data_IF_207336870186
#
_entry.id   IF_207336870186
#
_cell.length_a   1.000
_cell.length_b   1.000
_cell.length_c   1.000
_cell.angle_alpha   90.00
_cell.angle_beta   90.00
_cell.angle_gamma   90.00
#
_symmetry.space_group_name_H-M   'P 1'
#
loop_
_entity.id
_entity.type
_entity.pdbx_description
1 polymer ?
#
# COMPACT_ATOMS: atom_id res chain seq x y z
N UNK A 1 -10.16 -12.81 2.78
CA UNK A 1 -10.40 -13.29 4.49
C UNK A 1 -11.06 -11.69 4.93
N UNK A 2 -10.00 -10.70 5.68
CA UNK A 2 -10.54 -9.68 6.23
C UNK A 2 -11.59 -8.89 5.77
N UNK A 3 -12.08 -8.72 4.46
CA UNK A 3 -13.01 -8.18 3.71
C UNK A 3 -14.59 -9.12 4.00
N UNK A 4 -14.19 -10.69 4.21
CA UNK A 4 -15.60 -11.28 4.43
C UNK A 4 -15.46 -11.05 6.03
N UNK A 5 -14.91 -11.27 6.66
CA UNK A 5 -14.56 -10.92 8.08
C UNK A 5 -16.01 -9.49 8.39
N UNK A 6 -15.04 -8.39 8.05
CA UNK A 6 -15.61 -7.16 7.91
C UNK A 6 -17.34 -7.18 7.83
N UNK A 7 -17.63 -7.89 6.73
CA UNK A 7 -19.07 -8.36 6.12
C UNK A 7 -20.13 -8.91 7.74
N UNK A 8 -19.45 -10.07 8.02
CA UNK A 8 -19.57 -10.65 9.02
C UNK A 8 -19.87 -9.92 9.99
N UNK A 9 -19.35 -8.60 10.65
CA UNK A 9 -19.24 -7.85 11.80
C UNK A 9 -20.38 -6.72 11.45
N UNK A 10 -21.03 -6.85 10.12
CA UNK A 10 -21.80 -6.04 9.78
C UNK A 10 -21.30 -4.46 8.77
N UNK A 11 -20.05 -4.53 8.47
CA UNK A 11 -19.72 -3.58 7.77
C UNK A 11 -20.37 -3.95 6.15
N UNK A 12 -20.61 -2.82 5.47
CA UNK A 12 -20.79 -3.01 3.61
C UNK A 12 -19.60 -2.93 3.22
N UNK A 13 -18.95 -4.14 2.27
CA UNK A 13 -17.72 -4.22 1.15
C UNK A 13 -18.69 -3.76 -0.23
N UNK A 14 -17.95 -2.74 -0.84
CA UNK A 14 -18.45 -1.96 -2.19
C UNK A 14 -17.51 -2.57 -2.69
N UNK A 15 -16.68 -3.77 -3.70
CA UNK A 15 -16.11 -4.02 -4.17
C UNK A 15 -16.46 -3.06 -6.00
N UNK A 16 -15.37 -2.95 -6.23
CA UNK A 16 -15.51 -2.35 -7.43
C UNK A 16 -15.94 -0.78 -7.15
N UNK A 17 -16.31 -0.08 -6.72
CA UNK A 17 -16.79 1.20 -6.07
C UNK A 17 -15.50 2.31 -6.02
N UNK A 18 -14.53 3.08 -6.73
CA UNK A 18 -13.42 3.70 -7.06
C UNK A 18 -14.09 4.72 -6.38
N UNK A 19 -13.26 4.87 -5.07
CA UNK A 19 -13.39 7.07 -4.47
C UNK A 19 -12.78 7.47 -5.68
N UNK A 20 -13.32 8.46 -6.03
CA UNK A 20 -12.64 9.38 -7.31
C UNK A 20 -12.96 11.10 -6.54
N UNK A 21 -13.07 11.64 -5.60
CA UNK A 21 -13.05 12.95 -4.88
C UNK A 21 -13.40 12.99 -3.35
N UNK A 22 -12.94 13.95 -2.84
CA UNK A 22 -13.52 14.24 -1.21
C UNK A 22 -15.15 14.61 -1.40
N UNK A 23 -15.71 15.11 -0.25
CA UNK A 23 -16.84 15.53 -0.65
C UNK A 23 -16.88 16.62 0.93
N UNK A 24 -17.19 17.61 0.63
CA UNK A 24 -16.64 18.90 1.82
C UNK A 24 -18.28 19.44 2.25
N UNK A 25 -18.49 19.91 3.24
CA UNK A 25 -19.17 20.65 3.78
C UNK A 25 -18.83 22.24 3.38
N UNK A 26 -20.17 23.48 3.98
CA UNK A 26 -19.57 24.80 3.57
C UNK A 26 -18.38 25.63 4.31
N UNK A 27 -18.08 24.56 5.43
CA UNK A 27 -16.82 24.85 6.39
C UNK A 27 -15.55 24.43 5.86
N UNK A 28 -15.63 23.43 4.94
CA UNK A 28 -14.49 22.81 4.27
C UNK A 28 -13.68 21.59 5.11
N UNK A 29 -14.81 21.01 5.72
CA UNK A 29 -15.07 19.58 6.62
C UNK A 29 -15.06 18.68 5.29
N UNK A 30 -14.07 18.02 5.56
CA UNK A 30 -14.50 16.12 4.77
C UNK A 30 -15.63 15.79 5.35
N UNK A 31 -16.84 15.44 4.44
CA UNK A 31 -18.12 15.03 5.07
C UNK A 31 -18.39 13.29 4.03
N UNK A 32 -17.51 13.12 3.08
CA UNK A 32 -17.63 11.67 2.53
C UNK A 32 -16.84 11.64 1.27
N UNK A 33 -17.26 10.67 0.75
CA UNK A 33 -16.53 10.82 -1.00
C UNK A 33 -17.66 10.71 -1.96
N UNK A 34 -16.81 10.93 -3.42
CA UNK A 34 -17.74 10.78 -4.36
C UNK A 34 -16.87 9.40 -4.71
N UNK A 35 -17.88 8.72 -5.54
CA UNK A 35 -16.94 7.35 -6.41
C UNK A 35 -16.90 8.06 -7.88
N UNK A 36 -16.09 7.23 -8.36
CA UNK A 36 -15.93 7.12 -9.87
C UNK A 36 -16.93 6.96 -11.06
N UNK A 37 -17.23 7.83 -11.77
CA UNK A 37 -18.31 7.46 -12.99
C UNK A 37 -18.05 6.16 -13.48
N UNK A 38 -18.91 5.35 -13.64
CA UNK A 38 -18.87 4.00 -14.81
C UNK A 38 -19.47 4.06 -15.95
N UNK A 39 -19.05 3.18 -16.83
CA UNK A 39 -19.68 3.29 -18.14
C UNK A 39 -18.86 4.12 -18.87
N UNK A 40 -17.99 4.87 -18.51
CA UNK A 40 -17.17 5.97 -19.53
C UNK A 40 -16.36 5.06 -20.77
N UNK A 41 -16.35 5.41 -21.81
CA UNK A 41 -15.54 5.19 -22.71
C UNK A 41 -14.20 5.68 -22.39
N UNK A 42 -13.65 4.92 -23.29
CA UNK A 42 -11.94 5.00 -23.26
C UNK A 42 -11.26 6.61 -23.46
N UNK A 43 -12.13 7.44 -23.91
CA UNK A 43 -11.59 8.78 -24.41
C UNK A 43 -12.39 9.44 -23.39
N UNK A 44 -13.26 9.31 -21.88
CA UNK A 44 -13.81 9.92 -21.10
C UNK A 44 -14.82 10.36 -21.49
N UNK A 45 -15.71 10.07 -23.03
CA UNK A 45 -17.00 10.30 -22.65
C UNK A 45 -18.31 9.19 -22.18
N UNK A 46 -19.37 9.83 -21.46
CA UNK A 46 -20.32 8.41 -21.79
C UNK A 46 -21.21 7.28 -22.32
N UNK A 47 -20.60 6.54 -22.25
CA UNK A 47 -21.04 4.86 -22.82
C UNK A 47 -22.06 4.89 -23.16
N UNK A 48 -23.18 3.52 -23.27
CA UNK A 48 -23.70 3.15 -23.16
C UNK A 48 -24.56 2.69 -22.00
N UNK A 49 -23.67 2.25 -20.86
CA UNK A 49 -23.71 1.75 -19.72
C UNK A 49 -23.24 3.14 -18.89
N UNK A 50 -23.45 4.31 -19.12
CA UNK A 50 -22.87 5.50 -17.92
C UNK A 50 -23.56 5.55 -17.13
N UNK A 51 -23.26 5.74 -15.96
CA UNK A 51 -23.92 6.01 -14.82
C UNK A 51 -22.89 6.95 -13.89
N UNK A 52 -23.50 8.19 -13.33
CA UNK A 52 -22.89 8.75 -12.76
C UNK A 52 -22.19 8.24 -11.04
N UNK A 53 -21.00 8.53 -10.77
CA UNK A 53 -20.53 8.05 -9.33
C UNK A 53 -22.09 8.54 -7.76
N UNK A 54 -22.06 7.27 -7.06
CA UNK A 54 -22.97 7.99 -6.19
C UNK A 54 -21.81 8.54 -4.79
N UNK A 55 -22.71 10.25 -4.83
CA UNK A 55 -22.04 10.27 -3.33
C UNK A 55 -22.14 9.15 -1.98
N UNK A 56 -21.15 9.31 -1.08
CA UNK A 56 -21.02 8.43 0.19
C UNK A 56 -20.83 9.44 1.50
N UNK A 57 -21.86 9.74 2.45
CA UNK A 57 -21.59 10.53 3.12
C UNK A 57 -21.66 10.07 4.24
N UNK A 58 -20.43 10.43 5.35
CA UNK A 58 -20.42 9.48 6.67
C UNK A 58 -19.74 10.92 7.40
N UNK A 59 -19.99 10.61 9.18
CA UNK A 59 -18.92 11.33 10.27
C UNK A 59 -17.55 11.66 10.04
N UNK A 60 -17.08 10.82 9.89
CA UNK A 60 -15.60 10.35 9.43
C UNK A 60 -15.12 9.45 8.63
N UNK A 61 -14.20 10.09 7.63
CA UNK A 61 -13.95 9.17 6.76
C UNK A 61 -12.34 8.68 6.80
N UNK A 62 -12.21 7.30 6.87
CA UNK A 62 -10.69 7.27 7.05
C UNK A 62 -10.20 6.36 5.76
N UNK A 63 -8.87 6.71 5.46
CA UNK A 63 -8.70 6.55 4.13
C UNK A 63 -7.31 5.60 4.50
N UNK A 64 -7.89 3.93 3.79
CA UNK A 64 -6.73 3.50 3.77
C UNK A 64 -6.34 3.10 2.54
N UNK A 65 -6.38 3.61 1.54
CA UNK A 65 -6.12 3.60 -0.16
C UNK A 65 -4.58 3.11 -0.38
N UNK A 66 -3.35 2.67 0.38
CA UNK A 66 -2.09 2.71 -0.07
C UNK A 66 -1.09 3.87 -0.46
N UNK A 67 0.33 3.33 -0.34
CA UNK A 67 0.98 4.72 -1.06
C UNK A 67 0.88 5.81 -2.00
N UNK A 68 0.06 5.67 -2.28
CA UNK A 68 -0.87 7.00 -3.54
C UNK A 68 -1.96 6.80 -4.06
N UNK A 69 -3.21 7.26 -2.66
CA UNK A 69 -4.19 6.90 -2.80
C UNK A 69 -4.70 7.69 -3.98
N UNK A 70 -5.98 7.48 -4.06
CA UNK A 70 -6.76 9.33 -5.23
C UNK A 70 -6.98 10.30 -4.57
N UNK A 71 -7.88 9.81 -3.57
CA UNK A 71 -7.89 10.72 -2.61
C UNK A 71 -7.30 11.39 -1.56
N UNK A 72 -6.64 10.48 -0.94
CA UNK A 72 -5.82 10.57 0.08
C UNK A 72 -4.71 12.11 -0.64
N UNK A 73 -3.97 11.43 -1.66
CA UNK A 73 -3.18 12.78 -2.36
C UNK A 73 -3.91 14.56 -2.28
N UNK A 74 -4.85 14.37 -2.75
CA UNK A 74 -6.12 15.37 -2.71
C UNK A 74 -5.68 16.16 -1.77
N UNK A 75 -6.35 15.47 -0.54
CA UNK A 75 -6.39 15.79 1.16
C UNK A 75 -5.34 16.19 1.77
N UNK A 76 -4.13 15.70 1.22
CA UNK A 76 -2.74 15.89 2.11
C UNK A 76 -2.72 17.56 1.13
N UNK A 77 -2.76 17.28 -0.04
CA UNK A 77 -2.22 18.79 -0.71
C UNK A 77 -3.16 20.14 -0.30
N UNK A 78 -4.79 19.70 -0.12
CA UNK A 78 -5.62 20.60 0.23
C UNK A 78 -5.41 21.34 1.74
N UNK A 79 -4.98 20.10 2.15
CA UNK A 79 -4.87 20.72 3.99
C UNK A 79 -3.26 20.77 4.61
N UNK A 80 -3.05 21.12 3.12
CA UNK A 80 -1.06 20.54 3.15
C UNK A 80 -0.44 19.74 5.09
N UNK A 81 -0.85 18.81 4.45
CA UNK A 81 -0.61 17.85 5.74
C UNK A 81 0.90 17.46 6.03
N UNK A 82 1.83 17.61 4.21
CA UNK A 82 3.07 17.46 4.15
C UNK A 82 4.34 18.93 4.49
N UNK A 83 3.28 19.69 4.89
CA UNK A 83 4.32 20.77 5.39
C UNK A 83 5.21 20.59 6.18
N UNK A 84 6.20 20.96 5.82
CA UNK A 84 7.82 20.81 6.91
C UNK A 84 7.80 19.57 7.47
N UNK A 85 7.50 18.24 6.14
CA UNK A 85 8.19 16.79 6.40
C UNK A 85 9.23 16.82 5.04
N UNK A 86 9.90 16.06 5.25
CA UNK A 86 10.89 15.69 4.62
C UNK A 86 10.21 15.07 3.13
N UNK A 87 10.45 15.13 1.70
CA UNK A 87 10.02 14.35 0.48
C UNK A 87 9.70 13.23 0.71
N UNK A 88 8.55 12.47 0.47
CA UNK A 88 8.17 10.79 0.40
C UNK A 88 9.04 10.12 -0.50
N UNK A 89 9.67 8.80 -0.04
CA UNK A 89 10.07 8.19 -1.30
C UNK A 89 9.18 7.02 -1.50
N UNK A 90 9.66 6.32 -2.47
CA UNK A 90 8.79 5.28 -2.64
C UNK A 90 9.65 3.99 -3.08
N UNK A 91 9.01 2.67 -2.65
CA UNK A 91 9.52 1.67 -3.40
C UNK A 91 9.14 0.59 -3.98
N UNK A 92 9.03 0.20 -5.03
CA UNK A 92 8.47 -0.96 -5.91
C UNK A 92 9.11 -2.39 -5.81
N UNK A 93 7.53 -2.96 -4.99
CA UNK A 93 7.73 -4.26 -4.36
C UNK A 93 7.39 -5.17 -5.87
N UNK A 94 7.94 -6.28 -6.50
CA UNK A 94 7.41 -7.47 -6.93
C UNK A 94 7.79 -8.77 -6.13
N UNK A 95 6.46 -9.81 -6.50
CA UNK A 95 6.82 -10.41 -5.27
C UNK A 95 5.66 -12.08 -6.26
N UNK A 96 6.66 -13.21 -6.36
CA UNK A 96 5.94 -14.24 -6.54
C UNK A 96 5.77 -15.57 -5.73
N UNK A 97 4.69 -16.15 -5.68
CA UNK A 97 4.59 -17.02 -4.97
C UNK A 97 4.94 -18.82 -5.98
N UNK A 98 6.10 -18.91 -5.93
CA UNK A 98 6.30 -20.59 -6.16
C UNK A 98 5.83 -21.68 -5.59
N UNK A 99 5.48 -22.71 -6.53
CA UNK A 99 5.06 -24.01 -6.36
C UNK A 99 6.66 -24.68 -6.35
N UNK A 100 7.67 -25.38 -5.55
CA UNK A 100 8.77 -26.12 -5.88
C UNK A 100 8.37 -27.31 -5.94
N UNK A 101 9.56 -28.22 -6.55
CA UNK A 101 9.65 -29.71 -6.60
C UNK A 101 10.15 -30.24 -4.65
N UNK A 102 9.46 -31.25 -4.52
CA UNK A 102 9.16 -31.90 -3.30
C UNK A 102 10.86 -31.70 -2.14
N UNK A 103 10.69 -31.64 -1.23
CA UNK A 103 11.71 -31.38 -0.28
C UNK A 103 12.33 -30.24 -0.80
N UNK A 104 12.25 -29.56 -1.60
CA UNK A 104 13.15 -28.05 -1.75
C UNK A 104 12.65 -26.66 -1.22
N UNK A 105 11.55 -26.85 -0.06
CA UNK A 105 11.59 -25.47 0.70
C UNK A 105 11.89 -26.25 2.06
N UNK A 106 12.15 -25.08 2.82
CA UNK A 106 12.19 -25.26 4.22
C UNK A 106 11.37 -24.58 5.16
N UNK A 107 10.27 -25.25 5.22
CA UNK A 107 9.22 -24.22 5.74
C UNK A 107 9.35 -23.21 6.95
N UNK A 108 9.20 -22.18 7.08
CA UNK A 108 9.92 -21.31 8.46
C UNK A 108 11.64 -20.50 7.95
N UNK A 109 11.84 -21.10 6.89
CA UNK A 109 13.18 -20.44 6.89
C UNK A 109 13.07 -19.03 6.03
N UNK A 110 13.38 -18.21 6.84
CA UNK A 110 13.38 -16.91 6.29
C UNK A 110 14.34 -16.12 5.86
N UNK A 111 15.01 -15.74 3.87
CA UNK A 111 16.54 -15.45 3.82
C UNK A 111 15.60 -13.89 3.12
N UNK A 112 16.80 -12.64 3.99
CA UNK A 112 16.90 -11.13 3.01
C UNK A 112 17.82 -11.04 2.42
N UNK A 113 18.01 -10.79 1.22
CA UNK A 113 19.70 -10.39 0.58
C UNK A 113 19.08 -8.99 0.32
N UNK A 114 20.73 -7.81 0.19
CA UNK A 114 20.42 -6.84 0.20
C UNK A 114 21.82 -6.71 -1.90
N UNK A 115 22.12 -5.94 -2.45
CA UNK A 115 22.83 -5.79 -3.44
C UNK A 115 22.42 -6.44 -4.62
N UNK A 116 23.50 -7.23 -5.14
CA UNK A 116 23.28 -7.70 -6.86
C UNK A 116 21.73 -8.40 -7.01
N UNK A 117 21.30 -7.44 -8.11
CA UNK A 117 21.74 -7.21 -9.31
C UNK A 117 21.88 -5.79 -9.38
N UNK A 118 21.25 -5.05 -8.37
CA UNK A 118 21.16 -3.91 -7.94
C UNK A 118 22.35 -3.03 -7.56
N UNK A 119 23.28 -1.99 -7.70
CA UNK A 119 24.47 -1.82 -7.75
C UNK A 119 24.62 -0.68 -6.45
N UNK A 120 25.12 -0.73 -5.43
CA UNK A 120 25.78 -0.34 -4.61
C UNK A 120 24.81 1.51 -4.26
N UNK A 121 24.61 2.02 -4.85
CA UNK A 121 23.66 3.46 -5.03
C UNK A 121 22.40 3.32 -5.23
N UNK A 122 21.78 1.82 -5.39
CA UNK A 122 20.21 1.48 -5.61
C UNK A 122 19.60 0.97 -4.91
N UNK A 123 18.66 1.82 -3.67
CA UNK A 123 18.75 1.22 -2.60
C UNK A 123 17.36 -0.09 -2.76
N UNK A 124 17.14 -0.91 -2.11
CA UNK A 124 16.34 -1.89 -2.07
C UNK A 124 17.17 -3.11 -1.36
N UNK A 125 16.36 -5.09 -1.90
CA UNK A 125 16.89 -5.86 -1.36
C UNK A 125 16.09 -6.89 -1.78
N UNK A 126 16.24 -8.54 -1.33
CA UNK A 126 14.85 -9.16 -1.74
C UNK A 126 14.73 -10.00 -0.40
N UNK A 127 13.85 -11.12 -0.69
CA UNK A 127 13.05 -11.83 0.67
C UNK A 127 12.87 -13.13 0.20
N UNK A 128 12.89 -14.07 0.76
CA UNK A 128 12.41 -15.25 0.08
C UNK A 128 11.59 -16.12 1.60
N UNK A 129 10.51 -16.45 1.46
CA UNK A 129 9.93 -17.26 2.61
C UNK A 129 9.54 -18.47 2.34
N UNK A 130 10.16 -19.08 2.81
CA UNK A 130 10.06 -20.67 2.58
C UNK A 130 8.06 -20.84 3.49
N UNK A 131 7.40 -21.57 2.85
CA UNK A 131 6.30 -21.66 3.27
C UNK A 131 6.11 -23.38 3.18
N UNK A 132 4.98 -23.92 3.85
CA UNK A 132 4.56 -25.11 3.77
C UNK A 132 4.06 -25.78 2.37
N UNK A 133 3.76 -26.83 1.87
CA UNK A 133 3.64 -27.61 0.70
C UNK A 133 4.67 -27.38 -0.49
N UNK A 134 5.73 -27.05 -0.11
CA UNK A 134 6.84 -26.86 -0.93
C UNK A 134 6.81 -25.69 -1.58
N UNK A 135 6.07 -24.70 -0.94
CA UNK A 135 6.27 -23.63 -1.92
C UNK A 135 7.13 -21.98 -1.24
N UNK A 136 7.00 -21.45 -1.77
CA UNK A 136 8.22 -20.22 -1.34
C UNK A 136 7.30 -18.99 -2.07
N UNK A 137 7.82 -17.75 -1.03
CA UNK A 137 7.61 -16.13 -1.59
C UNK A 137 8.63 -16.13 -2.03
N UNK A 138 8.85 -15.73 -3.27
CA UNK A 138 10.24 -14.31 -3.54
C UNK A 138 9.87 -13.40 -3.61
N UNK A 139 10.64 -12.47 -3.21
CA UNK A 139 10.49 -10.96 -3.37
C UNK A 139 11.57 -9.96 -3.51
N UNK A 140 11.30 -8.84 -4.57
CA UNK A 140 12.25 -7.90 -4.55
C UNK A 140 11.63 -6.78 -4.87
N UNK A 141 12.51 -5.82 -3.93
CA UNK A 141 11.78 -4.36 -3.92
C UNK A 141 13.34 -3.18 -4.05
N UNK A 142 12.58 -2.33 -4.96
CA UNK A 142 13.80 -1.34 -5.56
C UNK A 142 13.07 0.47 -5.27
N UNK A 143 14.04 0.70 -4.52
CA UNK A 143 13.88 2.24 -4.16
C UNK A 143 13.79 3.03 -6.11
N UNK A 144 12.36 3.82 -5.44
CA UNK A 144 12.09 4.60 -7.07
C UNK A 144 13.30 5.98 -7.24
N UNK A 145 14.10 6.26 -6.63
CA UNK A 145 14.49 7.30 -6.49
C UNK A 145 16.14 6.78 -7.03
N UNK A 146 16.33 5.88 -7.66
CA UNK A 146 17.46 5.34 -8.63
C UNK A 146 18.01 6.37 -9.87
N UNK A 147 19.10 6.29 -9.70
CA UNK A 147 19.84 7.24 -10.39
C UNK A 147 19.47 7.11 -12.04
N UNK A 148 20.07 5.89 -12.58
CA UNK A 148 19.90 5.66 -13.99
C UNK A 148 19.10 5.28 -14.30
N UNK A 149 18.19 6.08 -15.66
CA UNK A 149 16.94 6.44 -16.32
C UNK A 149 16.30 4.36 -17.26
N UNK A 150 17.73 3.96 -17.35
CA UNK A 150 17.83 2.94 -17.95
C UNK A 150 17.39 1.83 -17.28
N UNK A 151 17.69 1.91 -15.83
CA UNK A 151 17.26 0.99 -15.34
C UNK A 151 15.99 0.43 -14.61
N UNK A 152 15.76 -1.05 -15.27
CA UNK A 152 14.39 -1.59 -15.33
C UNK A 152 14.27 -2.33 -13.96
N UNK A 153 13.07 -2.31 -12.69
CA UNK A 153 13.01 -2.50 -11.68
C UNK A 153 12.40 -4.50 -11.93
N UNK A 154 12.03 -4.31 -13.12
CA UNK A 154 11.55 -5.64 -13.43
C UNK A 154 12.66 -6.96 -13.55
N UNK A 155 13.57 -6.08 -15.14
CA UNK A 155 14.38 -7.26 -15.90
C UNK A 155 15.47 -7.29 -14.25
N UNK A 156 15.74 -6.26 -13.52
CA UNK A 156 16.75 -6.85 -12.15
C UNK A 156 16.01 -7.63 -11.24
N UNK A 157 14.68 -7.69 -10.93
CA UNK A 157 14.36 -9.11 -10.35
C UNK A 157 14.52 -10.32 -11.28
N UNK A 158 14.14 -10.52 -12.23
CA UNK A 158 14.52 -11.49 -13.53
C UNK A 158 15.66 -11.74 -13.05
N UNK A 159 16.87 -10.94 -13.42
CA UNK A 159 18.38 -11.18 -12.97
C UNK A 159 18.56 -11.89 -11.87
N UNK A 160 17.92 -10.77 -10.52
CA UNK A 160 17.88 -11.53 -9.12
C UNK A 160 17.75 -13.54 -9.12
N UNK A 161 16.45 -13.52 -9.93
CA UNK A 161 15.93 -15.17 -9.85
C UNK A 161 16.95 -16.11 -10.59
N UNK A 162 17.94 -15.51 -11.61
CA UNK A 162 18.98 -15.96 -12.06
C UNK A 162 20.38 -16.45 -11.47
N UNK A 163 20.40 -16.20 -9.94
CA UNK A 163 21.41 -15.79 -9.55
C UNK A 163 21.63 -17.40 -8.73
N UNK A 164 23.16 -17.98 -8.50
CA UNK A 164 23.08 -19.13 -8.64
C UNK A 164 22.10 -20.04 -7.58
N UNK A 165 22.01 -19.66 -6.55
CA UNK A 165 21.10 -20.14 -4.98
C UNK A 165 20.06 -20.26 -5.20
N UNK A 166 19.34 -19.06 -6.11
CA UNK A 166 18.27 -19.04 -6.15
C UNK A 166 17.91 -19.56 -7.21
N UNK A 167 18.59 -19.32 -8.61
CA UNK A 167 18.07 -20.66 -9.81
C UNK A 167 18.03 -21.97 -9.35
N UNK A 168 18.88 -22.75 -8.69
CA UNK A 168 18.94 -24.31 -8.28
C UNK A 168 17.93 -24.17 -7.17
N UNK A 169 17.18 -23.24 -6.18
CA UNK A 169 16.10 -23.38 -5.57
C UNK A 169 14.76 -23.81 -6.44
N UNK A 170 14.36 -22.52 -7.23
CA UNK A 170 13.54 -22.65 -8.51
C UNK A 170 13.78 -23.47 -9.20
N UNK A 171 14.63 -24.04 -9.81
CA UNK A 171 14.59 -24.62 -10.98
C UNK A 171 13.46 -26.00 -10.73
N UNK A 172 12.99 -26.21 -11.77
CA UNK A 172 11.69 -26.66 -12.15
C UNK A 172 10.07 -26.91 -11.15
N UNK A 173 10.12 -25.81 -10.90
CA UNK A 173 9.10 -24.82 -9.59
C UNK A 173 8.84 -24.32 -10.87
N UNK A 174 6.82 -24.03 -10.77
CA UNK A 174 5.84 -23.10 -11.28
C UNK A 174 5.63 -22.05 -10.33
N UNK A 175 5.56 -21.06 -11.14
CA UNK A 175 4.92 -19.63 -10.64
C UNK A 175 3.19 -19.51 -10.50
N UNK A 176 3.15 -19.61 -8.74
CA UNK A 176 1.33 -19.79 -8.77
C UNK A 176 0.56 -18.52 -8.84
N UNK A 177 1.44 -17.22 -8.49
CA UNK A 177 0.61 -16.19 -8.02
C UNK A 177 1.90 -15.44 -8.12
N UNK A 178 1.73 -13.77 -9.03
CA UNK A 178 2.25 -12.91 -9.40
C UNK A 178 1.85 -11.41 -8.70
N UNK A 179 2.73 -10.46 -8.05
CA UNK A 179 1.91 -9.05 -8.21
C UNK A 179 3.37 -8.18 -8.06
N UNK A 180 2.94 -6.98 -7.99
CA UNK A 180 3.70 -5.71 -7.92
C UNK A 180 3.02 -4.79 -7.59
N UNK A 181 3.38 -3.87 -6.12
CA UNK A 181 2.98 -2.69 -5.80
C UNK A 181 4.69 -1.83 -4.76
N UNK A 182 3.63 -0.43 -5.19
CA UNK A 182 4.40 0.48 -4.67
C UNK A 182 4.26 0.27 -3.00
N UNK A 183 5.31 1.11 -2.44
CA UNK A 183 4.89 1.32 -0.94
C UNK A 183 5.63 2.43 -0.28
N UNK A 184 5.07 2.70 1.15
CA UNK A 184 6.14 4.21 0.97
C UNK A 184 7.32 3.94 2.19
N UNK A 185 8.83 4.50 1.65
CA UNK A 185 9.83 4.03 2.50
C UNK A 185 10.34 5.46 2.98
N UNK A 186 9.39 6.51 3.05
CA UNK A 186 10.17 7.85 3.39
C UNK A 186 10.27 7.77 4.92
N UNK A 187 9.72 6.98 5.53
CA UNK A 187 9.55 7.03 7.28
C UNK A 187 9.12 8.23 7.89
N UNK A 188 9.63 8.26 9.17
CA UNK A 188 8.74 8.89 10.24
C UNK A 188 9.06 10.35 9.65
N UNK A 189 10.10 10.80 9.24
CA UNK A 189 10.33 12.58 8.91
C UNK A 189 9.52 12.64 7.70
N UNK A 190 9.02 11.80 6.87
CA UNK A 190 8.34 12.10 5.63
C UNK A 190 6.57 11.89 5.91
N UNK A 191 6.59 11.45 6.99
CA UNK A 191 4.40 11.36 7.40
C UNK A 191 4.20 12.26 7.50
N UNK A 192 3.06 12.36 6.89
CA UNK A 192 1.88 13.97 6.91
C UNK A 192 1.50 13.76 8.34
N UNK A 193 0.60 14.59 8.13
CA UNK A 193 -0.01 14.89 9.71
C UNK A 193 -1.40 13.97 9.15
N UNK A 194 -1.79 13.15 10.08
CA UNK A 194 -2.37 12.10 10.10
C UNK A 194 -3.92 12.26 10.39
N UNK A 195 -4.36 13.86 10.28
CA UNK A 195 -5.36 13.69 10.41
C UNK A 195 -6.17 15.09 10.10
N UNK A 196 -7.45 15.30 9.48
CA UNK A 196 -7.92 16.82 9.10
C UNK A 196 -9.98 16.78 9.44
N UNK A 197 -10.11 18.05 9.18
CA UNK A 197 -11.46 18.30 9.45
C UNK A 197 -12.21 16.71 8.75
N UNK A 198 -13.12 16.15 9.22
CA UNK A 198 -13.72 15.24 9.13
C UNK A 198 -13.28 13.94 8.42
N UNK A 199 -11.51 13.86 8.54
CA UNK A 199 -11.11 12.35 8.06
C UNK A 199 -9.67 12.04 8.61
N UNK A 200 -9.35 11.42 8.35
CA UNK A 200 -8.10 10.31 8.98
C UNK A 200 -7.17 9.77 7.68
N UNK A 201 -5.97 9.83 7.51
CA UNK A 201 -4.80 8.98 6.77
C UNK A 201 -4.32 7.56 7.82
N UNK A 202 -4.78 6.31 7.23
CA UNK A 202 -4.55 4.73 7.83
C UNK A 202 -3.29 3.95 7.32
N UNK A 203 -2.19 3.18 7.38
CA UNK A 203 -1.74 2.44 6.43
C UNK A 203 -0.61 3.62 5.92
N UNK A 204 -0.52 2.68 4.70
CA UNK A 204 1.01 3.69 3.88
C UNK A 204 -0.04 4.96 3.76
N UNK A 205 -1.04 4.95 3.06
CA UNK A 205 -2.31 6.68 2.87
C UNK A 205 -1.34 7.24 4.08
N UNK A 206 -0.88 7.37 5.43
CA UNK A 206 -0.46 7.92 6.18
C UNK A 206 1.46 7.84 6.13
N UNK A 207 2.05 6.94 5.24
CA UNK A 207 3.18 6.47 5.21
C UNK A 207 3.61 6.14 7.19
N UNK A 208 2.78 5.04 7.16
CA UNK A 208 3.23 4.53 8.63
C UNK A 208 4.34 3.04 8.13
N UNK A 209 4.80 2.62 7.13
CA UNK A 209 5.40 1.93 6.99
C UNK A 209 6.20 2.00 7.75
N UNK A 210 6.77 0.86 8.99
CA UNK A 210 8.63 0.88 9.51
C UNK A 210 9.60 -0.03 8.46
N UNK A 211 10.33 1.04 7.88
CA UNK A 211 11.46 0.84 6.65
C UNK A 211 12.67 -0.08 7.47
N UNK A 212 12.82 -0.01 8.80
CA UNK A 212 14.23 -0.28 8.77
C UNK A 212 13.67 -2.05 9.04
N UNK A 213 12.63 -2.03 9.77
CA UNK A 213 12.19 -3.58 10.08
C UNK A 213 11.30 -4.31 9.18
N UNK A 214 11.17 -3.75 7.80
CA UNK A 214 10.23 -4.21 6.58
C UNK A 214 9.02 -4.59 7.16
N UNK A 215 8.45 -3.85 8.05
CA UNK A 215 6.97 -3.81 8.72
C UNK A 215 5.77 -2.99 8.12
N UNK A 216 5.22 -3.69 7.21
CA UNK A 216 4.23 -2.34 6.89
C UNK A 216 2.81 -2.75 7.50
N UNK A 217 2.54 -3.87 6.95
CA UNK A 217 1.22 -4.44 7.85
C UNK A 217 1.00 -4.74 8.90
N UNK A 218 1.39 -4.76 10.14
CA UNK A 218 1.18 -4.50 11.21
C UNK A 218 0.83 -3.21 11.96
N UNK A 219 1.73 -2.38 10.66
CA UNK A 219 1.69 -0.78 11.26
C UNK A 219 0.48 -0.29 10.61
N UNK A 220 -0.27 -0.49 9.73
CA UNK A 220 -1.21 -0.25 8.74
C UNK A 220 -2.25 -0.92 9.69
N UNK A 221 -2.71 -2.41 10.37
CA UNK A 221 -3.61 -2.96 11.20
C UNK A 221 -3.45 -1.50 12.51
N UNK A 222 -2.56 -1.69 12.99
CA UNK A 222 -2.36 -0.77 14.21
C UNK A 222 -3.11 0.54 14.27
N UNK A 223 -2.63 1.61 12.97
CA UNK A 223 -2.93 2.70 12.54
C UNK A 223 -4.91 2.57 12.38
N UNK A 224 -5.11 1.77 12.22
CA UNK A 224 -7.01 1.84 11.46
C UNK A 224 -7.29 1.10 13.12
N UNK A 225 -6.95 0.85 14.11
CA UNK A 225 -7.13 -0.21 15.31
C UNK A 225 -7.66 1.28 15.89
N UNK A 226 -6.05 2.09 16.07
CA UNK A 226 -6.03 3.61 16.38
C UNK A 226 -6.77 4.54 16.16
N UNK A 227 -7.15 4.57 14.74
CA UNK A 227 -8.23 5.26 14.05
C UNK A 227 -9.44 5.11 14.69
N UNK A 228 -9.98 4.01 14.91
CA UNK A 228 -11.21 3.51 15.16
C UNK A 228 -11.78 3.61 16.06
N UNK A 229 -10.58 3.27 17.49
CA UNK A 229 -10.68 3.97 18.53
C UNK A 229 -11.02 5.37 19.20
N UNK A 230 -10.18 6.15 18.77
CA UNK A 230 -9.91 7.64 18.59
C UNK A 230 -11.14 8.06 17.69
N UNK A 231 -11.71 7.84 16.65
CA UNK A 231 -12.84 8.06 16.54
C UNK A 231 -13.93 7.88 17.46
N UNK A 232 -13.98 6.65 17.92
CA UNK A 232 -15.72 6.08 18.56
C UNK A 232 -15.59 6.67 20.49
N UNK A 233 -14.15 6.99 20.69
CA UNK A 233 -14.05 7.55 22.27
C UNK A 233 -14.18 9.26 22.09
N UNK A 234 -14.04 10.05 20.78
CA UNK A 234 -13.93 11.19 21.11
C UNK A 234 -15.39 11.68 19.98
N UNK A 235 -15.58 11.14 18.78
CA UNK A 235 -16.30 11.53 17.70
C UNK A 235 -15.55 12.18 17.09
N UNK A 236 -14.55 12.68 16.88
CA UNK A 236 -13.26 13.64 16.01
C UNK A 236 -12.30 12.96 16.02
N UNK A 237 -12.00 14.19 14.40
CA UNK A 237 -10.52 13.53 13.76
C UNK A 237 -9.74 13.82 15.10
N UNK A 238 -9.97 15.87 15.36
CA UNK A 238 -8.66 16.29 15.88
C UNK A 238 -7.95 15.43 16.92
N UNK A 239 -6.50 15.47 17.38
CA UNK A 239 -5.40 14.94 18.15
C UNK A 239 -5.07 12.98 17.52
N UNK A 240 -5.80 12.96 16.67
CA UNK A 240 -5.25 11.42 16.38
C UNK A 240 -3.71 11.18 15.64
N UNK A 241 -3.31 12.29 15.30
CA UNK A 241 -1.71 12.67 15.08
C UNK A 241 -1.20 12.71 16.06
N UNK A 242 -1.35 13.24 17.02
CA UNK A 242 -0.76 13.04 18.31
C UNK A 242 -0.75 11.62 18.85
N UNK A 243 -2.10 11.20 19.46
CA UNK A 243 -2.34 9.59 19.49
C UNK A 243 -1.51 8.89 19.21
N UNK A 244 -1.19 8.75 17.68
CA UNK A 244 -0.78 7.80 16.67
C UNK A 244 1.14 8.26 17.23
N UNK A 245 1.77 9.46 17.11
CA UNK A 245 2.88 10.10 17.56
C UNK A 245 3.40 9.37 18.84
N UNK A 246 2.82 9.54 19.85
CA UNK A 246 3.04 8.77 21.49
C UNK A 246 3.70 7.42 21.25
#
# INVERSE_FOLDING_TARGET
YLGTKAETLGCDVFAGFAAAAPLFDDAGTVVGIRIGDMGLEKDGRPGPNFAPGPEIRAKTTILAEGCRGSVSKLLIQRFRLDAGKSPQTYGLGFKELWQLPDGRAEPGLIQHTVGWPMDPATYGGSFLYHLDQNRVYVGFVVGLDYADPRFQPFEAFQQFKNHPTLKALLEGGEILAYGARTIVEGGWQSMPTLEMPGALLVGDAGGTLNVPKIKGVHQAIRSAVLAAEHVTEHGRTTGFDQRWRA
#
